data_IF_374745535360
#
_entry.id   IF_374745535360
#
_cell.length_a   1.000
_cell.length_b   1.000
_cell.length_c   1.000
_cell.angle_alpha   90.00
_cell.angle_beta   90.00
_cell.angle_gamma   90.00
#
_symmetry.space_group_name_H-M   'P 1'
#
loop_
_entity.id
_entity.type
_entity.pdbx_description
1 polymer ?
#
# COMPACT_ATOMS: atom_id res chain seq x y z
N UNK A 1 17.73 -10.06 4.39
CA UNK A 1 16.71 -8.99 3.60
C UNK A 1 17.18 -7.39 3.82
N UNK A 2 17.48 -6.86 2.48
CA UNK A 2 18.27 -5.35 2.40
C UNK A 2 17.63 -4.32 2.96
N UNK A 3 17.65 -3.72 4.43
CA UNK A 3 17.37 -2.72 4.48
C UNK A 3 17.59 -1.21 3.86
N UNK A 4 18.26 -1.33 2.34
CA UNK A 4 18.84 -0.47 1.67
C UNK A 4 17.89 -0.44 0.40
N UNK A 5 16.90 -1.56 0.54
CA UNK A 5 15.52 -1.51 -0.79
C UNK A 5 14.43 -0.48 -0.13
N UNK A 6 14.08 -0.49 0.86
CA UNK A 6 13.03 -0.12 1.64
C UNK A 6 13.18 1.30 1.44
N UNK A 7 14.29 2.09 1.61
CA UNK A 7 14.78 3.19 1.94
C UNK A 7 14.44 4.03 0.55
N UNK A 8 14.03 3.48 -0.31
CA UNK A 8 13.70 3.86 -2.01
C UNK A 8 12.32 3.61 -2.45
N UNK A 9 11.46 3.52 -1.42
CA UNK A 9 10.08 3.03 -1.83
C UNK A 9 8.91 4.47 -2.04
N UNK A 10 9.30 5.26 -0.58
CA UNK A 10 8.96 6.71 -0.82
C UNK A 10 8.71 7.19 -2.08
N UNK A 11 7.34 7.46 -2.72
CA UNK A 11 6.91 8.33 -3.56
C UNK A 11 7.84 9.46 -4.01
N UNK A 12 8.27 10.33 -4.99
CA UNK A 12 9.10 11.40 -4.94
C UNK A 12 8.38 12.50 -4.60
N UNK A 13 6.95 12.38 -4.81
CA UNK A 13 6.56 13.69 -3.93
C UNK A 13 5.82 13.59 -2.57
N UNK A 14 6.30 12.60 -1.55
CA UNK A 14 6.00 12.54 -0.58
C UNK A 14 7.20 13.56 0.76
N UNK A 15 6.47 14.65 1.73
CA UNK A 15 7.69 15.39 2.11
C UNK A 15 8.05 14.79 3.48
N UNK A 16 9.47 15.38 3.95
CA UNK A 16 9.86 14.62 5.22
C UNK A 16 9.03 14.92 6.85
N UNK A 17 7.44 15.54 5.84
CA UNK A 17 6.86 15.57 7.49
C UNK A 17 5.72 14.59 7.41
N UNK A 18 5.15 13.82 6.13
CA UNK A 18 4.53 12.74 5.95
C UNK A 18 5.18 11.66 6.38
N UNK A 19 5.44 12.04 7.78
CA UNK A 19 6.12 10.47 8.69
C UNK A 19 5.24 9.28 9.02
N UNK A 20 4.39 9.33 9.26
CA UNK A 20 2.86 8.28 9.14
C UNK A 20 2.53 7.95 7.83
N UNK A 21 2.34 8.48 6.85
CA UNK A 21 2.08 8.25 5.28
C UNK A 21 2.96 7.20 4.96
N UNK A 22 4.68 7.48 5.12
CA UNK A 22 5.93 7.18 5.07
C UNK A 22 5.83 5.29 5.82
N UNK A 23 5.56 5.61 6.97
CA UNK A 23 5.08 4.28 7.55
C UNK A 23 4.43 3.03 7.44
N UNK A 24 2.87 3.80 6.77
CA UNK A 24 1.74 2.83 5.95
C UNK A 24 2.41 2.72 4.63
N UNK A 25 2.87 3.46 3.77
CA UNK A 25 2.92 3.56 2.60
C UNK A 25 4.43 2.26 2.74
N UNK A 26 5.25 2.21 3.13
CA UNK A 26 6.38 1.45 2.91
C UNK A 26 5.96 0.03 3.57
N UNK A 27 4.98 -0.42 4.35
CA UNK A 27 4.51 -1.35 5.23
C UNK A 27 3.04 -2.26 4.00
N UNK A 28 2.58 -1.06 3.89
CA UNK A 28 1.79 -2.08 2.70
C UNK A 28 2.30 -1.94 1.23
N UNK A 29 3.64 -1.32 0.80
CA UNK A 29 3.62 -1.71 -0.73
C UNK A 29 4.83 -3.28 -0.30
N UNK A 30 5.36 -3.50 0.57
CA UNK A 30 5.79 -4.85 1.50
C UNK A 30 4.90 -6.09 1.14
N UNK A 31 4.06 -5.58 2.22
CA UNK A 31 2.74 -6.21 2.16
C UNK A 31 2.26 -6.92 0.71
N UNK A 32 2.19 -6.05 -0.14
CA UNK A 32 1.29 -6.21 -1.10
C UNK A 32 2.26 -7.08 -2.01
N UNK A 33 3.51 -6.60 -2.43
CA UNK A 33 4.51 -6.90 -3.02
C UNK A 33 4.72 -8.39 -2.74
N UNK A 34 5.00 -8.88 -1.71
CA UNK A 34 5.74 -10.00 -1.40
C UNK A 34 4.95 -11.17 -0.28
N UNK A 35 3.99 -10.39 0.04
CA UNK A 35 2.75 -11.22 0.96
C UNK A 35 3.10 -11.35 2.44
N UNK A 36 4.44 -11.19 3.00
CA UNK A 36 4.79 -10.82 4.08
C UNK A 36 5.45 -9.11 4.29
N UNK A 37 5.57 -9.01 5.57
CA UNK A 37 6.63 -7.58 6.29
C UNK A 37 7.60 -8.15 6.96
N UNK A 38 8.63 -6.70 6.56
CA UNK A 38 9.87 -7.40 7.57
C UNK A 38 9.84 -6.75 9.06
N UNK A 39 10.50 -7.31 9.96
CA UNK A 39 10.42 -6.76 11.20
C UNK A 39 10.46 -5.23 11.75
N UNK A 40 11.33 -4.83 10.52
CA UNK A 40 11.82 -3.32 10.28
C UNK A 40 10.56 -2.31 10.16
N UNK A 41 9.43 -2.91 9.08
CA UNK A 41 8.02 -2.25 8.80
C UNK A 41 7.21 -2.68 9.93
N UNK A 42 7.33 -3.74 10.72
CA UNK A 42 6.29 -4.25 11.40
C UNK A 42 6.27 -3.52 12.78
N UNK A 43 7.83 -3.59 12.96
CA UNK A 43 7.96 -2.02 14.30
C UNK A 43 7.28 -0.84 14.02
N UNK A 44 7.97 -0.73 13.36
CA UNK A 44 7.74 0.87 12.90
C UNK A 44 5.80 0.81 12.32
N UNK A 45 5.07 0.05 12.23
CA UNK A 45 3.74 0.44 12.60
C UNK A 45 3.17 0.49 13.67
N UNK A 46 3.79 -0.69 14.68
CA UNK A 46 3.23 -0.83 16.05
C UNK A 46 3.63 -0.11 16.84
N UNK A 47 5.01 1.14 16.60
CA UNK A 47 5.58 2.29 17.59
C UNK A 47 4.92 3.51 16.97
N UNK A 48 4.14 3.50 15.79
CA UNK A 48 3.39 4.39 15.59
C UNK A 48 1.74 4.20 15.89
N UNK A 49 1.46 2.77 15.21
CA UNK A 49 -0.18 2.81 15.62
C UNK A 49 -0.80 2.01 16.67
N UNK A 50 0.13 1.48 17.03
CA UNK A 50 -0.03 -0.05 18.10
C UNK A 50 -0.40 -0.94 17.29
N UNK A 51 -0.37 -2.24 18.12
CA UNK A 51 -1.02 -3.91 17.30
C UNK A 51 -2.47 -3.64 16.51
N UNK A 52 -3.10 -2.78 17.45
CA UNK A 52 -4.25 -2.53 16.56
C UNK A 52 -4.88 -2.12 15.45
N UNK A 53 -3.89 -1.07 15.16
CA UNK A 53 -3.58 -0.17 14.01
C UNK A 53 -2.58 -1.24 13.03
N UNK A 54 -1.19 -2.10 13.53
CA UNK A 54 -1.37 -2.65 12.43
C UNK A 54 -2.46 -3.87 12.20
N UNK A 55 -3.06 -4.53 12.83
CA UNK A 55 -4.15 -5.20 11.94
C UNK A 55 -5.44 -4.70 11.36
N UNK A 56 -5.89 -2.92 11.64
CA UNK A 56 -6.68 -2.47 10.84
C UNK A 56 -5.98 -2.08 9.51
N UNK A 57 -4.53 -1.73 9.19
CA UNK A 57 -4.33 -1.38 7.83
C UNK A 57 -4.39 -2.72 7.36
N UNK A 58 -3.67 -3.32 7.62
CA UNK A 58 -3.40 -5.23 7.00
C UNK A 58 -5.31 -5.45 6.34
N UNK A 59 -6.09 -5.20 7.55
CA UNK A 59 -7.38 -5.54 7.25
C UNK A 59 -7.99 -4.34 6.17
N UNK A 60 -7.76 -3.38 6.23
CA UNK A 60 -8.15 -2.18 4.85
C UNK A 60 -7.45 -2.61 3.48
N UNK A 61 -6.31 -2.90 3.68
CA UNK A 61 -5.27 -3.48 2.07
C UNK A 61 -6.01 -4.16 1.90
N UNK A 62 -6.09 -5.81 2.56
CA UNK A 62 -6.47 -6.63 1.76
C UNK A 62 -7.60 -6.55 1.50
N UNK A 63 -8.81 -5.69 2.27
CA UNK A 63 -10.31 -5.57 1.78
C UNK A 63 -10.27 -4.84 0.20
N UNK A 64 -9.00 -3.55 -0.40
CA UNK A 64 -9.12 -2.92 -1.02
C UNK A 64 -8.35 -3.68 -2.40
N UNK A 65 -7.79 -4.56 -1.94
CA UNK A 65 -6.80 -5.22 -2.80
C UNK A 65 -7.84 -6.75 -3.50
N UNK A 66 -8.93 -7.32 -2.57
CA UNK A 66 -9.92 -7.94 -2.83
C UNK A 66 -10.81 -7.21 -3.87
N UNK A 67 -11.69 -6.10 -3.35
CA UNK A 67 -12.34 -5.36 -4.68
C UNK A 67 -11.75 -4.94 -5.72
N UNK A 68 -10.44 -4.88 -5.75
CA UNK A 68 -9.98 -4.44 -7.38
C UNK A 68 -9.38 -5.59 -8.11
N UNK A 69 -9.47 -7.13 -7.41
CA UNK A 69 -9.38 -8.00 -8.06
C UNK A 69 -10.77 -8.65 -8.55
N UNK A 70 -11.49 -8.30 -8.04
CA UNK A 70 -12.93 -7.99 -8.77
C UNK A 70 -13.28 -7.53 -9.78
N UNK A 71 -13.19 -6.08 -9.43
CA UNK A 71 -13.61 -5.10 -10.62
C UNK A 71 -12.70 -5.95 -11.74
N UNK A 72 -11.39 -5.84 -11.70
CA UNK A 72 -10.40 -5.94 -12.80
C UNK A 72 -11.18 -7.29 -13.78
N UNK A 73 -11.39 -8.31 -13.40
CA UNK A 73 -11.93 -9.53 -13.85
C UNK A 73 -13.39 -9.45 -14.17
N UNK A 74 -13.90 -8.24 -13.40
CA UNK A 74 -15.49 -7.71 -14.32
C UNK A 74 -15.41 -6.78 -15.48
N UNK A 75 -14.05 -6.20 -15.70
CA UNK A 75 -13.85 -5.46 -16.57
C UNK A 75 -14.92 -4.36 -16.22
N UNK A 76 -15.36 -3.63 -14.63
CA UNK A 76 -16.35 -2.85 -14.69
C UNK A 76 -15.69 -1.29 -15.52
N UNK A 77 -17.01 -0.89 -16.32
CA UNK A 77 -16.44 0.73 -17.13
C UNK A 77 -16.35 1.48 -15.81
N UNK A 78 -15.64 2.77 -16.25
CA UNK A 78 -15.44 3.86 -15.26
C UNK A 78 -16.95 4.81 -15.10
N UNK A 79 -17.89 5.14 -13.83
CA UNK A 79 -18.71 5.52 -13.85
C UNK A 79 -18.91 7.04 -14.72
N UNK A 80 -20.12 7.31 -15.31
CA UNK A 80 -20.14 8.50 -16.56
C UNK A 80 -19.24 8.54 -17.58
N UNK A 81 -18.45 7.33 -18.08
CA UNK A 81 -17.65 6.93 -19.14
C UNK A 81 -16.56 8.11 -18.66
N UNK A 82 -15.84 8.25 -17.96
CA UNK A 82 -14.98 8.81 -17.45
C UNK A 82 -13.85 8.32 -18.54
N UNK A 83 -12.75 9.28 -18.42
CA UNK A 83 -11.58 8.65 -18.69
C UNK A 83 -10.72 7.94 -18.37
N UNK A 84 -9.81 6.93 -18.53
CA UNK A 84 -8.68 5.91 -17.79
C UNK A 84 -7.96 7.02 -17.19
N UNK A 85 -7.53 7.10 -15.49
CA UNK A 85 -6.35 8.12 -15.21
C UNK A 85 -5.40 7.09 -15.36
N UNK A 86 -5.04 6.20 -16.09
CA UNK A 86 -3.43 5.45 -16.37
C UNK A 86 -3.72 5.03 -17.89
N UNK A 87 -2.59 5.29 -18.37
CA UNK A 87 -2.61 4.30 -19.93
C UNK A 87 -2.61 2.73 -19.62
N UNK A 88 -3.19 2.20 -20.78
CA UNK A 88 -3.15 0.42 -20.42
C UNK A 88 -1.94 -0.12 -20.67
N UNK A 89 -1.84 -1.41 -19.49
CA UNK A 89 -0.99 -2.08 -19.99
C UNK A 89 -0.74 -2.37 -20.67
N UNK A 90 0.29 -2.52 -21.99
CA UNK A 90 0.21 -3.14 -23.46
C UNK A 90 0.90 -4.83 -22.89
#
# INVERSE_FOLDING_TARGET
MDAQRFKRLTPETMTPEQKEETIVYNFGHELIETGQVSDASYKAVVDKFGERGAIDIIGVMGYYSLVSMVLNVDRVPIPEGGKLPLASLE
#
